data_IF_704814374335
#
_entry.id   IF_704814374335
#
_cell.length_a   1.000
_cell.length_b   1.000
_cell.length_c   1.000
_cell.angle_alpha   90.00
_cell.angle_beta   90.00
_cell.angle_gamma   90.00
#
_symmetry.space_group_name_H-M   'P 1'
#
loop_
_entity.id
_entity.type
_entity.pdbx_description
1 polymer ?
#
# COMPACT_ATOMS: atom_id res chain seq x y z
N UNK A 1 -89.44 31.93 -27.55
CA UNK A 1 -90.22 32.31 -27.36
C UNK A 1 -90.58 30.89 -26.76
N UNK A 2 -91.67 31.54 -25.44
CA UNK A 2 -91.96 29.57 -24.56
C UNK A 2 -93.04 30.06 -24.41
N UNK A 3 -94.19 29.21 -24.67
CA UNK A 3 -95.75 29.59 -23.67
C UNK A 3 -95.90 28.44 -22.51
N UNK A 4 -96.34 29.13 -21.86
CA UNK A 4 -96.43 28.44 -20.13
C UNK A 4 -98.09 28.72 -19.71
N UNK A 5 -98.76 27.85 -19.62
CA UNK A 5 -99.99 27.92 -19.16
C UNK A 5 -99.71 27.67 -17.70
N UNK A 6 -100.22 28.71 -16.71
CA UNK A 6 -99.77 28.38 -15.08
C UNK A 6 -100.75 27.74 -14.64
N UNK A 7 -100.68 27.12 -13.74
CA UNK A 7 -101.56 25.63 -13.06
C UNK A 7 -102.09 26.54 -12.32
N UNK A 8 -102.11 27.94 -11.40
CA UNK A 8 -103.01 28.31 -10.53
C UNK A 8 -103.84 29.11 -12.20
N UNK A 9 -105.07 28.63 -12.22
CA UNK A 9 -105.96 29.82 -12.97
C UNK A 9 -107.12 30.34 -12.26
N UNK A 10 -106.46 31.58 -12.06
CA UNK A 10 -107.62 32.55 -11.25
C UNK A 10 -107.65 33.50 -12.29
N UNK A 11 -109.24 34.42 -12.20
CA UNK A 11 -109.56 35.44 -13.40
C UNK A 11 -108.57 36.62 -13.00
N UNK A 12 -108.72 36.93 -11.50
CA UNK A 12 -107.63 37.63 -11.16
C UNK A 12 -106.21 37.73 -11.69
N UNK A 13 -105.83 36.94 -12.03
CA UNK A 13 -104.41 36.39 -12.70
C UNK A 13 -104.44 36.12 -14.20
N UNK A 14 -103.05 36.69 -14.38
CA UNK A 14 -102.54 37.13 -15.92
C UNK A 14 -103.62 37.58 -16.82
N UNK A 15 -104.67 38.74 -16.62
CA UNK A 15 -105.53 39.34 -17.22
C UNK A 15 -106.46 38.78 -17.67
N UNK A 16 -106.65 37.36 -17.02
CA UNK A 16 -107.89 36.92 -18.14
C UNK A 16 -107.34 35.84 -18.54
N UNK A 17 -105.59 35.94 -19.40
CA UNK A 17 -105.53 35.12 -20.57
C UNK A 17 -104.61 33.51 -20.05
N UNK A 18 -105.48 32.11 -20.24
CA UNK A 18 -105.14 31.30 -20.39
C UNK A 18 -103.86 30.92 -20.15
N UNK A 19 -103.19 31.35 -20.91
CA UNK A 19 -101.60 30.86 -21.63
C UNK A 19 -100.85 32.41 -21.67
N UNK A 20 -99.79 32.46 -21.28
CA UNK A 20 -98.39 33.22 -21.61
C UNK A 20 -97.54 33.36 -22.32
N UNK A 21 -97.01 33.67 -23.28
CA UNK A 21 -95.79 33.39 -24.31
C UNK A 21 -94.55 34.41 -23.57
N UNK A 22 -93.61 33.76 -23.08
CA UNK A 22 -92.49 34.42 -22.61
C UNK A 22 -91.16 34.53 -23.04
N UNK A 23 -90.70 35.64 -23.66
CA UNK A 23 -89.45 35.71 -24.57
C UNK A 23 -88.26 35.53 -23.33
N UNK A 24 -87.83 33.95 -23.43
CA UNK A 24 -86.39 34.03 -22.80
C UNK A 24 -85.28 34.39 -23.91
N UNK A 25 -84.46 35.17 -23.57
CA UNK A 25 -83.28 35.64 -24.08
C UNK A 25 -82.35 35.42 -22.98
N UNK A 26 -80.95 34.79 -23.28
CA UNK A 26 -80.00 34.49 -22.58
C UNK A 26 -79.30 36.20 -22.27
N UNK A 27 -78.91 36.19 -21.48
CA UNK A 27 -78.58 37.63 -20.59
C UNK A 27 -77.04 37.53 -21.30
N UNK A 28 -76.55 39.02 -21.46
CA UNK A 28 -75.16 38.68 -22.34
C UNK A 28 -73.96 38.51 -21.04
N UNK A 29 -73.14 37.51 -21.09
CA UNK A 29 -72.30 36.94 -20.04
C UNK A 29 -71.00 38.08 -20.14
N UNK A 30 -69.82 38.96 -19.11
CA UNK A 30 -69.27 39.53 -19.32
C UNK A 30 -67.78 38.30 -19.44
N UNK A 31 -66.76 39.05 -20.17
CA UNK A 31 -65.66 37.99 -20.57
C UNK A 31 -64.96 38.10 -19.15
N UNK A 32 -64.54 39.21 -18.80
CA UNK A 32 -63.36 39.41 -17.63
C UNK A 32 -64.21 39.14 -16.61
N UNK A 33 -65.35 38.86 -16.45
CA UNK A 33 -66.11 38.63 -15.13
C UNK A 33 -65.31 37.02 -14.30
N UNK A 34 -64.79 36.96 -12.89
CA UNK A 34 -64.48 36.35 -12.23
C UNK A 34 -65.55 35.09 -12.14
N UNK A 35 -65.21 33.57 -11.38
CA UNK A 35 -66.27 32.73 -11.20
C UNK A 35 -66.73 33.31 -10.17
N UNK A 36 -68.04 33.63 -9.96
CA UNK A 36 -69.05 33.62 -8.80
C UNK A 36 -69.02 32.81 -7.70
N UNK A 37 -68.70 31.37 -8.05
CA UNK A 37 -69.17 30.53 -6.90
C UNK A 37 -67.60 29.11 -6.23
N UNK A 38 -67.87 29.20 -5.21
CA UNK A 38 -66.58 28.47 -4.92
C UNK A 38 -66.72 26.82 -5.17
N UNK A 39 -66.30 26.03 -5.49
CA UNK A 39 -67.15 24.24 -4.96
C UNK A 39 -66.75 24.22 -3.96
N UNK A 40 -67.80 23.10 -3.47
CA UNK A 40 -67.54 22.43 -2.00
C UNK A 40 -67.65 21.36 -2.04
N UNK A 41 -66.61 19.91 -1.70
CA UNK A 41 -66.92 18.84 -2.09
C UNK A 41 -68.08 17.92 -1.12
N UNK A 42 -68.83 17.64 -1.48
CA UNK A 42 -69.62 16.99 -0.45
C UNK A 42 -69.65 15.38 -0.48
N UNK A 43 -69.81 14.52 0.92
CA UNK A 43 -69.62 13.39 1.15
C UNK A 43 -70.52 12.31 -0.15
N UNK A 44 -69.67 11.45 -0.34
CA UNK A 44 -70.65 10.33 -1.61
C UNK A 44 -72.12 10.37 -0.68
N UNK A 45 -73.28 10.50 -1.57
CA UNK A 45 -74.60 10.26 -1.15
C UNK A 45 -74.34 8.80 -1.03
N UNK A 46 -75.77 8.43 0.01
CA UNK A 46 -75.72 6.61 0.01
C UNK A 46 -76.26 6.07 -1.68
N UNK A 47 -75.45 5.06 -1.66
CA UNK A 47 -75.69 4.19 -2.78
C UNK A 47 -77.01 3.31 -2.71
N UNK A 48 -77.68 3.00 -4.05
CA UNK A 48 -78.54 2.19 -4.19
C UNK A 48 -78.90 1.38 -3.21
N UNK A 49 -80.26 1.15 -3.06
CA UNK A 49 -80.60 -0.07 -2.22
C UNK A 49 -79.82 -1.08 -3.03
N UNK A 50 -78.59 -2.45 -1.93
CA UNK A 50 -77.96 -3.15 -2.44
C UNK A 50 -79.43 -4.00 -2.99
N UNK A 51 -79.04 -4.52 -4.39
CA UNK A 51 -79.52 -5.79 -5.05
C UNK A 51 -79.66 -6.85 -4.06
N UNK A 52 -80.34 -7.70 -4.32
CA UNK A 52 -80.56 -9.37 -4.21
C UNK A 52 -79.72 -10.13 -4.58
N UNK A 53 -78.83 -10.84 -3.82
CA UNK A 53 -77.96 -11.77 -4.22
C UNK A 53 -77.92 -12.67 -4.17
N UNK A 54 -78.69 -13.73 -5.67
CA UNK A 54 -79.03 -14.87 -5.65
C UNK A 54 -77.96 -15.62 -5.53
N UNK A 55 -77.40 -15.84 -4.56
CA UNK A 55 -76.30 -17.34 -4.25
C UNK A 55 -77.42 -18.43 -4.30
N UNK A 56 -76.47 -19.95 -4.58
CA UNK A 56 -77.28 -20.87 -4.65
C UNK A 56 -76.72 -21.59 -3.23
N UNK A 57 -77.84 -22.07 -2.45
CA UNK A 57 -77.52 -22.58 -0.77
C UNK A 57 -76.17 -22.87 -0.69
N UNK A 58 -75.52 -22.46 0.92
CA UNK A 58 -74.18 -22.74 1.08
C UNK A 58 -73.95 -24.21 1.43
N UNK A 59 -72.87 -24.48 0.02
CA UNK A 59 -72.06 -25.77 0.29
C UNK A 59 -71.79 -25.75 1.86
N UNK A 60 -71.75 -27.13 2.60
CA UNK A 60 -70.75 -27.06 4.05
C UNK A 60 -69.50 -27.16 3.77
N UNK A 61 -68.70 -26.49 4.55
CA UNK A 61 -67.13 -26.70 4.29
C UNK A 61 -66.57 -28.06 5.27
N UNK A 62 -66.23 -28.58 4.67
CA UNK A 62 -65.33 -30.03 5.41
C UNK A 62 -64.46 -29.43 6.19
N UNK A 63 -64.30 -29.51 7.78
CA UNK A 63 -63.00 -29.51 8.95
C UNK A 63 -61.73 -29.51 7.94
N UNK A 64 -61.96 -30.79 7.31
CA UNK A 64 -60.44 -30.61 6.14
C UNK A 64 -59.96 -29.68 5.63
N UNK A 65 -60.57 -29.50 4.79
CA UNK A 65 -61.05 -28.50 3.66
C UNK A 65 -60.31 -26.99 4.44
N UNK A 66 -60.71 -26.63 5.86
CA UNK A 66 -61.02 -25.43 6.52
C UNK A 66 -59.12 -25.39 7.20
N UNK A 67 -59.08 -26.41 7.37
CA UNK A 67 -57.94 -27.00 7.95
C UNK A 67 -56.33 -26.68 6.64
N UNK A 68 -56.73 -27.74 5.65
CA UNK A 68 -56.03 -27.12 4.44
C UNK A 68 -55.65 -25.95 4.16
N UNK A 69 -56.77 -25.05 4.10
CA UNK A 69 -56.61 -23.91 3.97
C UNK A 69 -56.17 -22.70 4.93
N UNK A 70 -55.53 -23.01 5.96
CA UNK A 70 -55.23 -22.45 6.97
C UNK A 70 -53.64 -22.06 6.76
N UNK A 71 -53.17 -20.72 6.25
CA UNK A 71 -52.38 -19.97 5.76
C UNK A 71 -51.46 -19.67 7.20
N UNK A 72 -50.02 -20.07 7.09
CA UNK A 72 -49.23 -20.39 8.21
C UNK A 72 -48.65 -18.27 8.24
N UNK A 73 -48.69 -17.84 9.57
CA UNK A 73 -47.97 -16.68 9.56
C UNK A 73 -46.89 -16.22 9.07
N UNK A 74 -46.63 -14.90 8.32
CA UNK A 74 -45.15 -14.78 8.02
C UNK A 74 -44.26 -14.20 8.77
N UNK A 75 -43.39 -15.28 9.05
CA UNK A 75 -42.37 -14.61 9.89
C UNK A 75 -41.34 -14.47 9.28
N UNK A 76 -40.77 -13.14 9.30
CA UNK A 76 -39.59 -12.08 8.08
C UNK A 76 -38.39 -12.81 9.11
N UNK A 77 -37.36 -12.56 8.40
CA UNK A 77 -35.73 -12.57 9.53
C UNK A 77 -35.62 -10.85 9.13
N UNK A 78 -36.39 -10.44 8.71
CA UNK A 78 -36.43 -8.80 8.72
C UNK A 78 -36.77 -7.48 9.30
N UNK A 79 -37.95 -7.90 9.28
CA UNK A 79 -38.95 -7.11 9.81
C UNK A 79 -40.13 -7.58 11.48
N UNK A 80 -40.18 -6.96 11.43
CA UNK A 80 -41.01 -7.08 12.79
C UNK A 80 -41.40 -6.16 13.73
N UNK A 81 -42.62 -4.83 12.50
CA UNK A 81 -42.73 -3.51 13.36
C UNK A 81 -43.65 -3.84 14.24
N UNK A 82 -44.19 -5.00 15.06
CA UNK A 82 -45.12 -4.63 16.10
C UNK A 82 -44.37 -5.06 17.21
N UNK A 83 -42.88 -5.71 17.13
CA UNK A 83 -41.71 -6.12 18.23
C UNK A 83 -42.34 -7.25 18.36
N UNK A 84 -42.99 -8.52 17.78
CA UNK A 84 -43.35 -10.17 18.86
C UNK A 84 -42.12 -10.24 19.08
N UNK A 85 -42.00 -11.15 20.26
CA UNK A 85 -41.14 -12.01 20.71
C UNK A 85 -41.25 -13.06 20.40
N UNK A 86 -40.44 -13.86 19.41
CA UNK A 86 -40.55 -14.31 18.73
C UNK A 86 -39.16 -15.98 18.51
N UNK A 87 -39.62 -16.93 19.00
CA UNK A 87 -38.55 -17.94 19.77
C UNK A 87 -37.79 -18.37 18.03
N UNK A 88 -36.97 -19.16 18.01
CA UNK A 88 -35.09 -19.01 17.02
C UNK A 88 -35.86 -20.05 15.97
N UNK A 89 -36.31 -20.96 16.52
CA UNK A 89 -37.24 -22.03 15.87
C UNK A 89 -37.76 -21.66 14.75
N UNK A 90 -39.17 -20.51 14.76
CA UNK A 90 -39.83 -20.23 13.94
C UNK A 90 -39.11 -19.20 13.31
N UNK A 91 -38.20 -18.64 13.64
CA UNK A 91 -37.25 -17.65 12.67
C UNK A 91 -36.45 -18.30 12.21
N UNK A 92 -35.52 -19.64 12.62
CA UNK A 92 -34.71 -20.15 11.59
C UNK A 92 -36.00 -21.34 10.59
N UNK A 93 -37.55 -21.65 10.90
CA UNK A 93 -37.63 -22.57 10.31
C UNK A 93 -37.53 -22.67 8.94
N UNK A 94 -37.63 -21.45 8.38
CA UNK A 94 -38.38 -20.69 6.76
C UNK A 94 -36.21 -20.59 5.90
N UNK A 95 -35.31 -20.73 7.03
CA UNK A 95 -34.36 -19.94 6.34
C UNK A 95 -33.38 -21.30 5.02
N UNK A 96 -34.37 -22.12 5.14
CA UNK A 96 -33.80 -23.44 3.89
C UNK A 96 -32.06 -23.62 4.02
N UNK A 97 -31.29 -23.12 4.51
CA UNK A 97 -30.09 -23.67 4.66
C UNK A 97 -29.62 -24.59 5.07
N UNK A 98 -30.75 -24.99 6.20
CA UNK A 98 -30.78 -26.95 6.83
C UNK A 98 -30.98 -27.38 6.20
N UNK A 99 -31.89 -27.46 4.61
CA UNK A 99 -32.02 -28.14 3.10
C UNK A 99 -31.17 -28.65 2.42
N UNK A 100 -30.54 -27.77 2.43
CA UNK A 100 -28.92 -27.79 1.13
C UNK A 100 -28.24 -28.35 1.65
N UNK A 101 -27.98 -30.04 1.27
CA UNK A 101 -26.88 -30.51 1.30
C UNK A 101 -26.00 -30.03 0.50
N UNK A 102 -24.55 -29.66 0.74
CA UNK A 102 -23.31 -28.98 0.74
C UNK A 102 -22.78 -30.62 -0.20
N UNK A 103 -22.70 -30.75 -1.50
CA UNK A 103 -22.46 -32.20 -2.25
C UNK A 103 -20.80 -31.58 -3.15
N UNK A 104 -19.64 -31.95 -3.07
CA UNK A 104 -18.67 -32.01 -3.56
C UNK A 104 -18.77 -33.01 -4.57
N UNK A 105 -17.88 -32.00 -5.97
CA UNK A 105 -17.29 -32.86 -7.03
C UNK A 105 -16.17 -34.15 -6.94
N UNK A 106 -16.05 -34.73 -7.21
CA UNK A 106 -14.88 -35.72 -7.75
C UNK A 106 -13.75 -34.68 -8.41
N UNK A 107 -14.22 -33.87 -9.51
CA UNK A 107 -13.17 -33.20 -10.29
C UNK A 107 -12.66 -32.11 -9.20
N UNK A 108 -12.75 -31.74 -8.20
CA UNK A 108 -11.60 -31.06 -7.32
C UNK A 108 -10.51 -32.02 -6.55
N UNK A 109 -10.95 -33.49 -6.76
CA UNK A 109 -10.04 -34.34 -6.17
C UNK A 109 -8.99 -34.71 -7.64
N UNK A 110 -9.53 -34.96 -8.55
CA UNK A 110 -8.51 -34.35 -9.71
C UNK A 110 -7.12 -33.83 -10.16
N UNK A 111 -8.45 -32.65 -9.78
CA UNK A 111 -7.52 -31.51 -10.37
C UNK A 111 -6.01 -30.99 -9.00
N UNK A 112 -6.82 -31.59 -7.91
CA UNK A 112 -5.38 -31.43 -6.43
C UNK A 112 -4.63 -32.67 -7.02
N UNK A 113 -4.63 -33.84 -7.28
CA UNK A 113 -3.74 -34.69 -7.96
C UNK A 113 -3.06 -34.06 -9.28
N UNK A 114 -3.59 -34.09 -10.44
CA UNK A 114 -3.13 -32.91 -11.56
C UNK A 114 -1.53 -32.17 -10.71
N UNK A 115 -2.38 -31.41 -10.09
CA UNK A 115 -1.08 -30.17 -9.65
C UNK A 115 -0.07 -30.86 -9.02
N UNK A 116 -0.37 -31.74 -7.78
CA UNK A 116 1.18 -32.55 -7.40
C UNK A 116 1.80 -33.51 -8.10
N UNK A 117 1.10 -33.77 -9.12
CA UNK A 117 2.13 -34.32 -10.16
C UNK A 117 2.65 -33.57 -10.76
N UNK A 118 2.01 -32.46 -11.56
CA UNK A 118 2.36 -31.32 -12.15
C UNK A 118 3.98 -30.76 -11.51
N UNK A 119 3.69 -30.43 -9.88
CA UNK A 119 4.63 -30.05 -9.01
C UNK A 119 5.78 -31.10 -8.91
N UNK A 120 5.69 -32.20 -8.82
CA UNK A 120 6.50 -33.08 -8.59
C UNK A 120 7.30 -32.90 -9.97
N UNK A 121 6.86 -33.29 -10.87
CA UNK A 121 7.34 -33.56 -12.23
C UNK A 121 8.79 -32.11 -12.55
N UNK A 122 7.70 -30.83 -12.41
CA UNK A 122 8.58 -29.94 -11.86
C UNK A 122 9.78 -29.53 -11.32
N UNK A 123 9.69 -29.54 -10.31
CA UNK A 123 10.63 -29.82 -9.42
C UNK A 123 11.66 -30.66 -9.55
N UNK A 124 11.65 -32.00 -10.21
CA UNK A 124 12.71 -33.27 -10.75
C UNK A 124 13.28 -32.26 -11.95
N UNK A 125 12.58 -31.88 -12.80
CA UNK A 125 13.09 -30.76 -14.18
C UNK A 125 14.38 -29.98 -13.28
N UNK A 126 13.65 -28.94 -12.80
CA UNK A 126 14.51 -28.11 -12.32
C UNK A 126 15.69 -28.76 -11.59
N UNK A 127 15.61 -29.55 -10.95
CA UNK A 127 16.62 -30.16 -9.57
C UNK A 127 17.53 -30.79 -11.31
N UNK A 128 17.14 -31.66 -11.93
CA UNK A 128 17.66 -32.12 -13.37
C UNK A 128 18.84 -31.02 -14.07
N UNK A 129 17.97 -29.59 -14.22
CA UNK A 129 18.53 -28.73 -15.24
C UNK A 129 19.91 -28.42 -14.09
N UNK A 130 19.55 -27.63 -12.84
CA UNK A 130 20.35 -27.17 -12.17
C UNK A 130 21.86 -28.20 -11.69
N UNK A 131 21.62 -29.39 -11.86
CA UNK A 131 22.74 -30.35 -11.41
C UNK A 131 23.59 -30.43 -12.73
N UNK A 132 22.57 -30.29 -13.78
CA UNK A 132 23.68 -30.36 -15.34
C UNK A 132 24.50 -28.89 -15.27
N UNK A 133 23.64 -27.50 -15.10
CA UNK A 133 24.18 -26.42 -15.20
C UNK A 133 25.84 -26.10 -14.21
N UNK A 134 25.75 -26.90 -12.69
CA UNK A 134 26.41 -27.26 -12.13
C UNK A 134 27.70 -28.22 -12.44
N UNK A 135 27.37 -29.05 -13.36
CA UNK A 135 28.45 -29.82 -14.04
C UNK A 135 29.41 -29.33 -14.82
N UNK A 136 28.28 -28.65 -15.81
CA UNK A 136 28.77 -27.88 -16.73
C UNK A 136 29.52 -26.40 -16.44
N UNK A 137 29.72 -26.20 -15.60
CA UNK A 137 30.47 -24.92 -14.61
C UNK A 137 31.55 -25.26 -14.24
N UNK A 138 31.32 -26.79 -13.29
CA UNK A 138 32.37 -27.47 -12.74
C UNK A 138 33.19 -27.76 -13.99
N UNK A 139 32.94 -28.11 -15.19
CA UNK A 139 34.22 -28.56 -16.74
C UNK A 139 34.61 -27.45 -17.12
N UNK A 140 34.00 -26.66 -16.92
CA UNK A 140 34.31 -24.76 -17.62
C UNK A 140 35.53 -24.62 -16.77
N UNK A 141 35.20 -24.59 -15.56
CA UNK A 141 36.38 -24.19 -14.34
C UNK A 141 37.30 -25.25 -14.26
N UNK A 142 37.61 -26.61 -14.54
CA UNK A 142 38.52 -27.09 -14.49
C UNK A 142 39.01 -26.71 -16.06
N UNK A 143 38.59 -26.58 -17.16
CA UNK A 143 39.35 -26.50 -18.42
C UNK A 143 40.08 -24.93 -18.41
N UNK A 144 38.99 -24.32 -17.96
CA UNK A 144 40.24 -22.90 -17.52
C UNK A 144 41.25 -22.94 -16.59
N UNK A 145 41.42 -24.03 -15.67
CA UNK A 145 42.22 -24.29 -14.68
C UNK A 145 43.82 -25.12 -15.53
N UNK A 146 42.64 -26.05 -16.05
CA UNK A 146 44.06 -26.72 -16.88
C UNK A 146 44.81 -24.99 -18.22
N UNK A 147 43.95 -24.14 -18.68
CA UNK A 147 44.40 -23.40 -19.45
C UNK A 147 45.79 -22.93 -19.09
N UNK A 148 44.93 -22.59 -17.63
CA UNK A 148 46.15 -21.29 -16.92
C UNK A 148 46.99 -22.05 -16.18
N UNK A 149 47.00 -23.53 -16.26
CA UNK A 149 48.55 -24.48 -15.71
C UNK A 149 49.49 -24.73 -16.83
N UNK A 150 49.03 -24.81 -18.12
CA UNK A 150 49.83 -25.16 -19.44
C UNK A 150 50.46 -23.37 -19.57
N UNK A 151 49.62 -22.07 -19.53
CA UNK A 151 50.02 -20.79 -19.50
C UNK A 151 51.26 -20.75 -18.68
N UNK A 152 50.94 -21.31 -17.27
CA UNK A 152 51.61 -20.70 -16.09
C UNK A 152 53.26 -21.78 -16.76
N UNK A 153 52.68 -23.01 -17.27
CA UNK A 153 53.97 -23.68 -17.53
C UNK A 153 55.35 -23.60 -18.86
N UNK A 154 54.32 -22.96 -19.59
CA UNK A 154 55.26 -22.52 -20.94
C UNK A 154 55.39 -21.34 -20.79
N UNK A 155 54.89 -20.35 -19.65
CA UNK A 155 55.59 -18.95 -18.84
C UNK A 155 56.68 -19.33 -18.22
N UNK A 156 57.26 -20.73 -17.21
CA UNK A 156 58.13 -21.61 -16.54
C UNK A 156 59.48 -21.80 -17.85
N UNK A 157 58.65 -22.31 -18.64
CA UNK A 157 59.71 -23.01 -19.63
C UNK A 157 60.51 -21.84 -20.71
N UNK A 158 59.64 -20.79 -20.87
CA UNK A 158 60.24 -19.50 -21.94
C UNK A 158 60.93 -18.74 -20.24
N UNK A 159 61.18 -19.05 -19.41
CA UNK A 159 61.89 -18.31 -18.18
C UNK A 159 63.01 -19.04 -17.87
N UNK A 160 63.04 -20.54 -17.61
CA UNK A 160 64.12 -21.55 -17.79
C UNK A 160 64.95 -21.60 -19.13
N UNK A 161 64.05 -21.13 -20.38
CA UNK A 161 65.25 -21.41 -21.14
C UNK A 161 65.44 -19.61 -21.52
N UNK A 162 65.32 -18.45 -20.99
CA UNK A 162 66.15 -17.41 -20.64
C UNK A 162 67.02 -17.47 -20.08
N UNK A 163 66.84 -17.83 -18.50
CA UNK A 163 67.82 -17.72 -17.70
C UNK A 163 68.72 -19.04 -18.24
N UNK A 164 68.56 -20.51 -19.22
CA UNK A 164 69.68 -21.01 -19.07
C UNK A 164 70.94 -20.32 -20.84
N UNK A 165 70.16 -19.65 -21.20
CA UNK A 165 70.89 -18.73 -22.19
C UNK A 165 71.86 -17.76 -21.48
N UNK A 166 71.75 -17.47 -20.39
CA UNK A 166 72.78 -16.56 -19.47
C UNK A 166 73.55 -17.47 -18.86
N UNK A 167 73.81 -19.01 -18.53
CA UNK A 167 75.06 -19.91 -18.64
C UNK A 167 75.86 -19.74 -19.65
N UNK A 168 77.16 -18.59 -19.67
CA UNK A 168 77.98 -18.88 -20.10
C UNK A 168 79.06 -20.13 -19.77
N UNK A 169 80.11 -20.32 -20.15
CA UNK A 169 80.58 -21.44 -19.23
C UNK A 169 81.87 -21.14 -18.83
N UNK A 170 81.94 -20.87 -17.30
CA UNK A 170 82.54 -20.25 -16.54
C UNK A 170 83.73 -21.40 -16.05
N UNK A 171 84.96 -20.99 -15.97
CA UNK A 171 86.12 -21.91 -15.26
C UNK A 171 85.77 -22.50 -14.19
N UNK A 172 86.46 -23.81 -13.94
CA UNK A 172 86.42 -25.09 -13.34
C UNK A 172 86.54 -24.89 -11.79
N UNK A 173 87.17 -23.96 -11.09
CA UNK A 173 86.87 -23.78 -9.95
C UNK A 173 85.42 -23.47 -9.00
N UNK A 174 84.60 -22.81 -9.90
CA UNK A 174 83.18 -22.08 -9.34
C UNK A 174 82.17 -23.28 -8.84
N UNK A 175 82.22 -24.71 -9.92
CA UNK A 175 81.65 -25.83 -9.87
C UNK A 175 81.22 -26.19 -8.21
N UNK A 176 82.33 -26.05 -7.43
CA UNK A 176 82.53 -26.72 -5.85
C UNK A 176 81.51 -25.75 -5.03
N UNK A 177 81.84 -24.67 -5.09
CA UNK A 177 80.71 -23.35 -4.52
C UNK A 177 79.30 -23.35 -4.72
N UNK A 178 78.90 -23.82 -6.35
CA UNK A 178 77.45 -23.67 -6.99
C UNK A 178 76.96 -25.17 -6.16
N UNK A 179 77.62 -26.23 -6.31
CA UNK A 179 77.71 -27.67 -5.69
C UNK A 179 77.21 -27.40 -3.70
N UNK A 180 78.00 -26.76 -3.15
CA UNK A 180 77.73 -26.54 -1.70
C UNK A 180 76.77 -25.67 -1.88
N UNK A 181 76.57 -24.71 -2.11
CA UNK A 181 74.92 -23.96 -2.43
C UNK A 181 74.07 -24.47 -2.60
N UNK A 182 73.56 -25.33 -3.82
CA UNK A 182 72.86 -26.41 -3.73
C UNK A 182 72.15 -27.51 -3.17
N UNK A 183 73.38 -28.16 -2.40
CA UNK A 183 73.17 -28.97 -0.76
C UNK A 183 72.34 -27.89 0.31
N UNK A 184 73.15 -26.36 0.41
CA UNK A 184 72.24 -25.79 1.50
C UNK A 184 70.90 -25.59 0.72
N UNK A 185 70.67 -25.33 -0.65
CA UNK A 185 69.16 -25.49 -0.39
C UNK A 185 68.62 -26.43 -0.23
N UNK A 186 68.95 -27.81 -0.57
CA UNK A 186 68.35 -29.10 -0.66
C UNK A 186 68.42 -29.02 1.14
N UNK A 187 69.31 -29.31 1.68
CA UNK A 187 69.39 -29.30 3.00
C UNK A 187 68.03 -28.43 3.92
N UNK A 188 68.12 -26.98 3.56
CA UNK A 188 66.95 -26.49 3.94
C UNK A 188 65.59 -26.59 3.63
N UNK A 189 65.53 -26.93 2.24
CA UNK A 189 64.16 -28.19 1.90
C UNK A 189 63.84 -28.91 2.81
N UNK A 190 64.70 -29.57 2.62
CA UNK A 190 64.51 -31.25 3.95
C UNK A 190 64.12 -31.07 4.77
N UNK A 191 64.83 -29.95 5.36
CA UNK A 191 64.16 -29.33 6.54
C UNK A 191 62.82 -28.62 7.06
N UNK A 192 62.94 -27.95 5.78
CA UNK A 192 61.49 -27.33 6.04
C UNK A 192 60.54 -28.96 5.87
N UNK A 193 60.18 -29.56 5.28
CA UNK A 193 59.84 -30.67 4.62
C UNK A 193 59.93 -31.81 6.03
N UNK A 194 61.13 -31.70 6.88
CA UNK A 194 60.78 -32.19 8.03
C UNK A 194 60.16 -31.27 9.05
N UNK A 195 60.43 -30.11 9.27
CA UNK A 195 59.47 -29.38 10.19
C UNK A 195 57.90 -29.06 9.73
N UNK A 196 57.40 -28.82 8.49
CA UNK A 196 56.46 -29.53 7.93
C UNK A 196 55.88 -30.90 8.41
N UNK A 197 56.38 -31.64 8.39
CA UNK A 197 55.85 -33.38 8.66
C UNK A 197 55.99 -33.14 10.51
N UNK A 198 56.99 -32.52 11.20
CA UNK A 198 56.52 -32.60 12.93
C UNK A 198 55.80 -31.97 13.25
N UNK A 199 55.40 -30.01 12.90
CA UNK A 199 54.42 -29.70 12.86
C UNK A 199 52.97 -30.48 12.34
N UNK A 200 52.72 -30.94 11.46
CA UNK A 200 51.92 -32.34 11.13
C UNK A 200 51.69 -33.48 12.07
N UNK A 201 52.81 -33.99 12.78
CA UNK A 201 52.98 -35.05 13.36
C UNK A 201 52.40 -34.54 15.16
N UNK A 202 53.02 -33.40 15.41
CA UNK A 202 52.83 -33.03 16.95
C UNK A 202 51.34 -32.38 17.38
N UNK A 203 50.19 -32.97 16.16
CA UNK A 203 48.75 -32.19 16.52
C UNK A 203 48.31 -31.12 17.12
N UNK A 204 48.50 -30.02 17.32
CA UNK A 204 49.04 -28.97 17.26
C UNK A 204 48.48 -27.89 16.11
N UNK A 205 47.32 -28.08 15.86
CA UNK A 205 46.65 -26.55 14.95
C UNK A 205 47.49 -25.99 14.36
N UNK A 206 48.08 -25.71 13.43
CA UNK A 206 48.81 -24.87 12.90
C UNK A 206 48.78 -23.14 13.16
N UNK A 207 49.80 -22.64 12.96
CA UNK A 207 49.40 -21.35 13.53
C UNK A 207 48.30 -20.51 12.57
N UNK A 208 48.25 -21.22 11.40
CA UNK A 208 47.42 -20.51 10.17
C UNK A 208 46.28 -21.05 10.43
N UNK A 209 46.03 -21.91 11.50
CA UNK A 209 44.35 -22.73 11.29
C UNK A 209 43.74 -22.44 12.86
N UNK A 210 45.11 -22.37 13.79
CA UNK A 210 44.44 -21.21 15.08
C UNK A 210 44.23 -19.89 15.31
N UNK A 211 44.90 -19.23 13.81
CA UNK A 211 44.39 -17.73 13.88
C UNK A 211 43.64 -17.41 13.13
N UNK A 212 43.01 -18.53 12.83
CA UNK A 212 41.82 -18.06 11.85
C UNK A 212 40.55 -18.87 12.68
N UNK A 213 40.69 -19.89 13.65
CA UNK A 213 39.74 -20.51 14.54
C UNK A 213 39.53 -19.50 15.88
N UNK A 214 40.55 -18.43 15.84
CA UNK A 214 40.51 -17.09 17.10
C UNK A 214 38.93 -16.52 17.10
N UNK A 215 37.95 -16.67 18.23
CA UNK A 215 36.80 -16.03 18.47
C UNK A 215 37.39 -14.36 18.54
N UNK A 216 36.39 -13.19 17.55
CA UNK A 216 36.64 -12.29 17.23
C UNK A 216 37.43 -11.20 18.70
N UNK A 217 36.96 -11.17 19.57
CA UNK A 217 37.14 -10.93 21.25
C UNK A 217 38.36 -11.01 21.01
N UNK A 218 38.66 -12.39 20.93
CA UNK A 218 40.41 -13.03 21.14
C UNK A 218 41.20 -11.99 19.93
N UNK A 219 41.08 -11.97 18.86
CA UNK A 219 41.45 -11.64 17.59
C UNK A 219 41.94 -9.52 18.14
N UNK A 220 40.71 -8.87 18.40
CA UNK A 220 40.76 -8.24 18.86
C UNK A 220 41.35 -7.70 20.18
N UNK A 221 41.76 -8.39 21.31
CA UNK A 221 42.72 -8.23 22.15
C UNK A 221 44.30 -8.74 21.69
N UNK A 222 44.75 -9.17 20.74
CA UNK A 222 45.31 -9.37 20.03
C UNK A 222 46.14 -8.17 18.80
N UNK A 223 44.88 -7.73 18.71
CA UNK A 223 45.43 -5.76 18.00
C UNK A 223 45.51 -6.60 16.55
N UNK A 224 44.91 -7.74 15.85
CA UNK A 224 44.91 -8.49 14.90
C UNK A 224 43.47 -7.70 13.88
N UNK A 225 42.43 -7.39 14.56
CA UNK A 225 41.31 -7.01 13.92
C UNK A 225 41.69 -5.51 12.78
N UNK A 226 41.60 -5.93 11.66
CA UNK A 226 41.59 -4.46 10.95
C UNK A 226 40.37 -3.70 11.21
N UNK A 227 39.81 -2.52 11.65
CA UNK A 227 38.75 -1.77 11.56
C UNK A 227 38.35 -1.64 10.69
N UNK A 228 37.26 -2.88 10.04
CA UNK A 228 36.45 -2.34 8.48
C UNK A 228 35.45 -1.52 8.94
N UNK A 229 35.72 -0.10 9.21
CA UNK A 229 34.82 0.92 9.29
C UNK A 229 35.37 2.19 8.49
N UNK A 230 35.11 2.59 7.33
CA UNK A 230 35.88 3.66 6.50
C UNK A 230 34.56 4.63 5.88
N UNK A 231 32.66 4.00 7.08
CA UNK A 231 32.20 5.10 6.70
C UNK A 231 31.50 5.70 8.07
N UNK A 232 31.25 7.24 7.82
CA UNK A 232 31.17 7.80 8.75
C UNK A 232 29.62 7.38 9.76
N UNK A 233 30.12 7.39 10.98
CA UNK A 233 29.18 6.52 11.96
C UNK A 233 28.17 7.76 12.14
N UNK A 234 27.22 7.17 11.70
CA UNK A 234 25.33 7.58 11.16
C UNK A 234 25.31 7.30 12.73
N UNK A 235 24.45 8.09 13.33
CA UNK A 235 23.42 8.11 14.38
C UNK A 235 22.06 7.31 14.44
N UNK A 236 22.50 5.98 15.04
CA UNK A 236 21.41 4.71 15.01
C UNK A 236 19.15 5.28 14.98
N UNK A 237 19.32 6.50 15.99
CA UNK A 237 18.55 6.98 15.85
C UNK A 237 17.66 7.54 14.82
N UNK A 238 18.33 8.05 13.88
CA UNK A 238 18.03 7.76 12.25
C UNK A 238 17.47 7.09 11.09
N UNK A 239 17.91 5.81 11.38
CA UNK A 239 17.72 4.80 10.65
C UNK A 239 16.21 4.00 11.11
N UNK A 240 15.75 4.28 12.42
CA UNK A 240 14.74 3.50 13.09
C UNK A 240 13.63 4.44 12.85
N UNK A 241 13.49 5.77 12.21
CA UNK A 241 12.70 6.42 11.54
C UNK A 241 11.81 6.47 10.54
N UNK A 242 10.65 5.85 10.94
CA UNK A 242 9.65 5.07 9.65
C UNK A 242 9.04 6.16 8.77
N UNK A 243 9.67 7.00 8.52
CA UNK A 243 9.48 8.62 7.73
C UNK A 243 10.18 8.49 6.41
N UNK A 244 9.70 7.82 5.50
CA UNK A 244 9.93 7.56 4.05
C UNK A 244 9.19 6.69 3.34
N UNK A 245 8.37 6.11 3.41
CA UNK A 245 7.44 5.32 2.80
C UNK A 245 6.13 5.92 2.72
N UNK A 246 5.73 6.57 3.75
CA UNK A 246 4.24 6.25 4.02
C UNK A 246 3.36 7.66 3.59
N UNK A 247 4.21 8.91 3.44
CA UNK A 247 3.77 10.15 2.76
C UNK A 247 3.05 10.21 1.36
N UNK A 248 3.45 9.73 1.05
CA UNK A 248 4.06 9.56 -0.82
C UNK A 248 3.04 8.46 -1.97
N UNK A 249 2.80 7.36 -1.53
CA UNK A 249 2.34 6.71 -2.15
C UNK A 249 0.96 6.12 -2.11
N UNK A 250 -0.02 7.13 -1.25
CA UNK A 250 -1.29 6.71 -1.60
C UNK A 250 -1.97 8.11 -2.51
N UNK A 251 -1.55 7.74 -3.92
CA UNK A 251 -2.26 8.72 -4.99
C UNK A 251 -3.83 8.26 -5.24
N UNK A 252 -4.60 8.49 -4.34
CA UNK A 252 -6.41 8.56 -4.71
C UNK A 252 -6.73 10.03 -4.63
N UNK A 253 -7.62 10.81 -5.25
CA UNK A 253 -7.77 11.50 -5.86
C UNK A 253 -8.89 11.98 -4.55
N UNK A 254 -9.56 10.64 -4.26
CA UNK A 254 -10.41 10.79 -3.24
C UNK A 254 -9.65 10.84 -1.43
N UNK A 255 -8.71 10.66 -1.28
CA UNK A 255 -7.83 10.62 0.17
C UNK A 255 -7.60 11.94 0.57
N UNK A 256 -8.26 12.81 1.76
CA UNK A 256 -8.11 14.22 2.20
C UNK A 256 -6.91 14.35 2.97
N UNK A 257 -5.84 13.54 3.11
CA UNK A 257 -4.72 13.16 3.50
C UNK A 257 -3.15 14.55 3.14
N UNK A 258 -3.88 15.94 3.94
CA UNK A 258 -3.77 17.21 3.13
C UNK A 258 -2.34 17.27 4.37
N UNK A 259 -2.67 16.72 5.53
CA UNK A 259 -1.63 16.80 7.00
C UNK A 259 -1.03 15.94 6.97
N UNK A 260 0.51 15.68 7.17
CA UNK A 260 1.29 14.71 7.98
C UNK A 260 1.06 14.71 9.20
N UNK A 261 -0.24 15.10 9.76
CA UNK A 261 0.47 15.50 11.25
C UNK A 261 -1.12 15.29 11.65
N UNK A 262 -1.80 14.67 12.49
CA UNK A 262 -4.08 14.80 13.10
C UNK A 262 -3.39 16.05 13.21
N UNK A 263 -4.49 17.29 13.22
CA UNK A 263 -5.04 18.25 14.36
C UNK A 263 -5.19 18.30 15.53
N UNK A 264 -5.53 17.52 16.49
CA UNK A 264 -5.25 16.95 17.96
C UNK A 264 -4.10 15.47 17.70
N UNK A 265 -3.27 16.10 18.88
CA UNK A 265 -2.63 15.23 18.98
C UNK A 265 -2.67 14.25 20.24
N UNK A 266 -4.24 13.47 19.81
CA UNK A 266 -4.93 12.06 20.35
C UNK A 266 -4.26 10.85 20.33
N UNK A 267 -3.25 10.56 19.28
CA UNK A 267 -2.67 9.35 18.64
C UNK A 267 -1.38 8.91 19.44
N UNK A 268 -1.10 9.36 20.64
CA UNK A 268 -0.19 9.13 21.66
C UNK A 268 -0.22 9.10 23.22
N UNK A 269 -0.85 10.61 23.45
CA UNK A 269 -1.89 10.28 24.39
C UNK A 269 -2.78 9.28 25.19
N UNK A 270 -3.54 9.27 24.31
CA UNK A 270 -4.57 8.47 24.08
C UNK A 270 -4.80 7.07 24.44
N UNK A 271 -3.24 6.50 23.98
CA UNK A 271 -3.06 5.24 24.47
C UNK A 271 -2.43 5.32 25.78
N UNK A 272 -2.52 6.35 26.85
CA UNK A 272 -1.81 6.49 28.10
C UNK A 272 -3.10 6.74 29.04
N UNK A 273 -4.27 6.98 28.13
CA UNK A 273 -5.38 7.68 29.10
C UNK A 273 -6.22 6.38 30.06
N UNK A 274 -5.57 5.12 29.73
CA UNK A 274 -6.24 4.73 30.42
C UNK A 274 -5.74 3.24 30.55
N UNK A 275 -4.50 2.39 31.14
CA UNK A 275 -3.68 1.53 31.10
C UNK A 275 -3.54 1.05 32.87
N UNK A 276 -4.68 0.04 33.03
CA UNK A 276 -4.44 -0.44 34.80
C UNK A 276 -3.32 -1.40 34.58
N UNK A 277 -2.33 -0.83 35.34
CA UNK A 277 -1.14 -2.23 35.54
C UNK A 277 -1.01 -2.36 36.73
N UNK A 278 -1.87 -3.88 36.47
CA UNK A 278 -2.46 -5.04 37.70
C UNK A 278 -0.60 -5.06 38.87
N UNK A 279 0.10 -4.18 39.08
CA UNK A 279 1.41 -4.79 39.61
C UNK A 279 2.10 -3.34 40.43
N UNK A 280 1.06 -2.89 40.40
CA UNK A 280 1.67 -1.62 41.57
C UNK A 280 0.60 -1.34 42.95
N UNK A 281 0.18 -2.02 43.10
CA UNK A 281 -0.93 -2.01 43.89
C UNK A 281 -0.43 -1.79 45.76
N UNK A 282 0.72 -1.58 46.10
CA UNK A 282 1.23 -1.57 47.50
C UNK A 282 1.92 -0.63 48.01
N UNK A 283 1.73 0.66 47.25
CA UNK A 283 2.66 2.15 47.54
C UNK A 283 2.21 3.09 47.68
N UNK A 284 0.86 3.17 47.31
CA UNK A 284 -0.25 4.69 46.97
C UNK A 284 -1.34 4.75 47.52
N UNK A 285 -1.54 4.38 48.61
CA UNK A 285 -3.00 4.38 49.45
C UNK A 285 -3.28 5.83 49.67
N UNK A 286 -2.87 7.05 48.89
CA UNK A 286 -3.37 8.21 49.55
C UNK A 286 -3.75 8.69 48.09
N UNK A 287 -5.13 8.87 47.32
CA UNK A 287 -5.28 9.33 45.95
C UNK A 287 -4.71 10.58 45.68
N UNK A 288 -4.84 11.52 47.02
CA UNK A 288 -4.23 13.16 47.33
C UNK A 288 -3.05 13.58 46.56
N UNK A 289 -2.35 12.76 47.12
CA UNK A 289 -0.67 12.74 47.53
C UNK A 289 -0.01 11.94 45.79
N UNK A 290 -0.98 11.40 45.16
CA UNK A 290 -0.58 10.55 43.57
C UNK A 290 -0.77 11.70 42.90
N UNK A 291 -2.02 12.66 42.61
CA UNK A 291 -2.90 13.79 42.31
C UNK A 291 -1.83 14.59 42.31
N UNK A 292 -1.19 15.24 43.66
CA UNK A 292 0.29 16.08 43.69
C UNK A 292 1.66 15.66 43.13
N UNK A 293 1.87 14.57 43.53
CA UNK A 293 3.09 13.84 42.91
C UNK A 293 3.17 13.96 41.35
N UNK A 294 1.64 13.43 40.36
CA UNK A 294 1.94 13.59 38.99
C UNK A 294 1.88 15.03 38.45
N UNK A 295 1.26 15.70 39.49
CA UNK A 295 1.94 17.43 39.33
C UNK A 295 3.22 17.77 39.45
N UNK A 296 3.52 17.21 40.48
CA UNK A 296 4.79 17.60 40.89
C UNK A 296 5.59 17.03 39.66
N UNK A 297 5.86 15.85 39.61
CA UNK A 297 6.60 15.26 38.13
C UNK A 297 6.87 15.74 36.82
N UNK A 298 6.08 16.62 36.58
CA UNK A 298 6.03 17.60 35.58
C UNK A 298 7.09 17.77 35.36
N UNK A 299 7.91 17.45 34.86
CA UNK A 299 9.53 17.54 34.21
C UNK A 299 9.72 19.11 33.58
N UNK A 300 8.66 19.80 33.74
CA UNK A 300 9.03 21.43 33.79
C UNK A 300 8.94 21.70 34.98
N UNK A 301 9.91 21.72 35.67
CA UNK A 301 10.11 23.41 36.92
C UNK A 301 11.22 24.33 35.69
N UNK A 302 10.07 25.59 36.19
CA UNK A 302 11.10 26.46 35.67
C UNK A 302 11.93 26.46 36.56
N UNK A 303 13.05 26.23 36.21
CA UNK A 303 14.17 26.50 36.99
C UNK A 303 14.51 27.64 36.69
N UNK A 304 15.47 28.67 37.45
CA UNK A 304 15.38 30.00 37.75
C UNK A 304 17.13 30.22 37.19
N UNK A 305 17.35 29.33 35.85
CA UNK A 305 18.80 29.76 35.04
C UNK A 305 18.06 29.28 33.44
N UNK A 306 18.00 30.81 33.46
CA UNK A 306 17.42 31.22 32.28
C UNK A 306 18.33 30.85 30.84
N UNK A 307 18.12 30.34 29.86
CA UNK A 307 18.73 30.53 28.72
C UNK A 307 19.95 31.50 28.60
N UNK A 308 21.28 31.44 28.36
CA UNK A 308 22.38 32.16 28.57
C UNK A 308 22.54 33.08 26.95
N UNK A 309 21.66 34.30 27.03
CA UNK A 309 20.89 34.87 25.54
C UNK A 309 20.04 35.23 26.06
N UNK A 310 18.64 35.37 26.68
CA UNK A 310 17.58 35.85 27.02
C UNK A 310 17.63 36.57 27.91
N UNK A 311 18.31 37.68 28.39
CA UNK A 311 18.04 38.81 29.46
C UNK A 311 16.55 39.47 29.45
N UNK A 312 16.31 39.08 30.53
CA UNK A 312 14.79 40.19 30.98
C UNK A 312 15.16 41.44 30.56
N UNK A 313 14.48 41.87 29.65
CA UNK A 313 14.48 43.59 29.40
C UNK A 313 12.79 44.27 30.31
N UNK A 314 12.81 44.73 31.30
CA UNK A 314 12.00 45.47 31.52
C UNK A 314 11.71 46.61 30.73
N UNK A 315 10.34 47.27 30.27
CA UNK A 315 9.59 48.23 29.46
C UNK A 315 9.98 48.45 27.93
N UNK A 316 9.02 48.47 27.78
CA UNK A 316 8.95 49.72 26.34
C UNK A 316 9.39 49.55 24.63
N UNK A 317 8.79 49.65 23.61
CA UNK A 317 8.52 49.71 22.61
C UNK A 317 7.98 48.51 21.46
N UNK A 318 7.19 49.05 21.03
CA UNK A 318 7.01 48.07 19.38
C UNK A 318 7.90 48.80 18.90
N UNK A 319 8.14 47.76 17.85
CA UNK A 319 9.35 48.06 16.69
C UNK A 319 8.90 47.39 15.23
N UNK A 320 8.04 47.81 14.71
CA UNK A 320 7.80 47.33 13.47
C UNK A 320 8.87 48.17 12.04
N UNK A 321 9.67 47.16 11.97
CA UNK A 321 10.74 46.73 10.88
C UNK A 321 11.21 45.38 10.30
N UNK A 322 11.38 44.94 9.37
CA UNK A 322 11.47 43.86 9.09
C UNK A 322 12.69 43.06 9.11
N UNK A 323 12.76 42.41 9.26
CA UNK A 323 14.60 41.39 10.30
C UNK A 323 15.58 41.68 8.80
N UNK A 324 16.63 42.38 8.85
CA UNK A 324 17.60 42.33 7.79
C UNK A 324 18.60 41.35 8.63
N UNK A 325 19.19 40.62 7.26
CA UNK A 325 20.33 38.89 7.67
C UNK A 325 21.21 40.30 7.11
N UNK A 326 22.40 40.19 8.36
CA UNK A 326 24.00 39.74 7.30
C UNK A 326 24.29 38.73 6.47
N UNK A 327 24.35 39.28 5.15
CA UNK A 327 25.55 37.85 4.40
C UNK A 327 26.40 38.01 4.61
N UNK A 328 26.86 36.99 5.13
CA UNK A 328 28.48 36.49 5.18
C UNK A 328 28.96 35.52 3.97
N UNK A 329 29.59 36.50 3.13
CA UNK A 329 30.51 36.20 1.87
C UNK A 329 31.16 34.92 2.21
N UNK A 330 30.80 33.86 2.56
CA UNK A 330 31.55 32.64 2.09
C UNK A 330 31.86 31.86 0.75
N UNK A 331 32.81 31.99 -0.17
CA UNK A 331 32.95 32.07 -1.59
C UNK A 331 32.02 30.44 -1.93
N UNK A 332 30.99 31.04 -2.61
CA UNK A 332 30.31 29.62 -3.11
C UNK A 332 30.93 28.95 -4.75
N UNK A 333 31.73 27.46 -4.26
CA UNK A 333 32.45 27.08 -5.10
C UNK A 333 31.84 26.10 -6.00
N UNK A 334 30.58 26.67 -6.11
CA UNK A 334 29.90 26.17 -7.32
C UNK A 334 28.99 27.14 -8.24
N UNK A 335 29.49 28.02 -7.92
CA UNK A 335 29.04 29.18 -8.91
C UNK A 335 27.57 29.36 -9.25
N UNK A 336 26.84 28.63 -8.20
CA UNK A 336 25.13 28.99 -8.23
C UNK A 336 24.63 30.32 -8.07
N UNK A 337 25.55 30.85 -7.30
CA UNK A 337 24.99 32.58 -6.93
C UNK A 337 25.38 33.25 -7.95
N UNK A 338 26.20 33.07 -8.75
CA UNK A 338 26.47 33.93 -10.26
C UNK A 338 24.79 33.73 -11.31
N UNK A 339 24.79 31.99 -11.31
CA UNK A 339 23.81 31.46 -12.18
C UNK A 339 22.21 31.73 -11.67
N UNK A 340 21.88 32.28 -10.39
CA UNK A 340 21.15 32.54 -9.61
C UNK A 340 20.59 34.51 -10.23
N UNK A 341 21.90 35.14 -9.95
CA UNK A 341 21.66 36.73 -10.52
C UNK A 341 22.09 37.35 -11.80
N UNK A 342 22.08 36.05 -12.34
CA UNK A 342 22.13 36.50 -14.22
C UNK A 342 20.88 35.90 -14.37
N UNK A 343 20.55 34.68 -13.26
CA UNK A 343 18.78 34.35 -13.97
C UNK A 343 17.98 35.48 -13.60
N UNK A 344 18.16 36.46 -12.26
CA UNK A 344 17.82 37.59 -11.73
C UNK A 344 17.68 38.92 -12.62
N UNK A 345 18.45 39.03 -13.22
CA UNK A 345 18.97 39.94 -14.51
C UNK A 345 17.99 39.86 -15.56
N UNK A 346 17.30 38.80 -15.79
CA UNK A 346 15.78 38.83 -16.95
C UNK A 346 16.30 38.89 -18.50
N UNK A 347 17.20 38.59 -18.75
CA UNK A 347 17.73 38.86 -20.25
C UNK A 347 18.11 37.36 -21.34
N UNK A 348 17.27 36.38 -20.80
CA UNK A 348 17.70 34.82 -21.19
C UNK A 348 16.97 34.23 -22.16
N UNK A 349 16.29 35.34 -22.83
CA UNK A 349 14.94 34.51 -23.44
C UNK A 349 14.79 35.57 -25.24
N UNK A 350 16.24 36.23 -25.56
CA UNK A 350 15.95 37.12 -27.24
C UNK A 350 17.16 36.34 -27.84
N UNK A 351 17.72 35.33 -28.02
CA UNK A 351 18.42 34.77 -28.58
C UNK A 351 18.09 32.94 -28.85
N UNK A 352 17.06 32.07 -28.43
CA UNK A 352 16.63 30.99 -28.92
C UNK A 352 15.43 31.51 -30.46
N UNK A 353 16.52 31.66 -31.56
CA UNK A 353 15.10 31.50 -32.72
C UNK A 353 16.24 31.86 -33.92
N UNK A 354 17.48 32.09 -33.72
CA UNK A 354 18.56 32.23 -35.09
C UNK A 354 19.56 31.49 -34.74
N UNK A 355 19.79 30.19 -35.86
CA UNK A 355 20.58 29.88 -36.56
C UNK A 355 21.30 28.32 -36.14
N UNK A 356 20.89 27.61 -37.10
CA UNK A 356 21.74 26.49 -37.62
C UNK A 356 21.27 24.86 -38.04
N UNK A 357 21.21 24.54 -39.15
CA UNK A 357 20.67 23.49 -39.61
C UNK A 357 21.60 22.95 -39.58
N UNK A 358 21.89 21.63 -39.33
CA UNK A 358 23.20 20.44 -40.29
C UNK A 358 21.83 19.44 -40.49
N UNK A 359 21.29 18.92 -41.47
CA UNK A 359 21.22 17.41 -41.78
C UNK A 359 21.89 17.04 -42.83
N UNK A 360 22.25 15.32 -42.27
CA UNK A 360 22.67 14.40 -42.87
C UNK A 360 22.87 13.19 -41.75
N UNK A 361 22.56 12.03 -42.27
CA UNK A 361 22.53 11.40 -43.63
C UNK A 361 22.30 9.94 -43.84
N UNK A 362 21.37 9.31 -44.43
CA UNK A 362 21.51 8.02 -44.85
C UNK A 362 21.47 6.89 -43.80
N UNK A 363 20.77 5.65 -44.09
CA UNK A 363 19.43 4.97 -45.09
C UNK A 363 19.70 3.94 -44.35
N UNK A 364 17.96 2.93 -45.33
CA UNK A 364 17.78 1.22 -45.40
C UNK A 364 16.71 1.54 -45.45
N UNK A 365 15.72 0.71 -46.25
CA UNK A 365 15.15 -0.27 -46.29
C UNK A 365 13.33 -0.56 -45.80
N UNK A 366 13.00 -0.78 -47.20
CA UNK A 366 11.58 -1.11 -47.77
C UNK A 366 10.91 -2.47 -47.05
N UNK A 367 9.46 -2.65 -46.75
CA UNK A 367 8.96 -3.36 -47.04
C UNK A 367 7.70 -3.35 -46.89
N UNK A 368 7.01 -3.14 -47.92
CA UNK A 368 5.36 -2.86 -48.85
C UNK A 368 5.11 -4.26 -48.56
N UNK A 369 3.45 -3.97 -47.98
CA UNK A 369 2.48 -4.57 -48.22
C UNK A 369 1.52 -4.75 -49.56
N UNK A 370 1.24 -6.02 -50.35
CA UNK A 370 0.55 -5.43 -51.33
C UNK A 370 -1.16 -5.51 -51.58
N UNK A 371 -1.80 -5.09 -52.13
CA UNK A 371 -3.09 -4.65 -52.54
C UNK A 371 -3.66 -5.88 -53.35
N UNK A 372 -5.35 -5.91 -52.47
CA UNK A 372 -6.02 -6.22 -53.44
C UNK A 372 -6.97 -7.28 -54.26
N UNK A 373 -8.20 -8.00 -54.29
CA UNK A 373 -9.38 -7.83 -54.46
C UNK A 373 -10.41 -8.25 -53.82
N UNK A 374 -11.57 -8.12 -53.78
CA UNK A 374 -12.76 -7.93 -55.25
C UNK A 374 -13.13 -8.68 -55.81
N UNK A 375 -14.37 -9.17 -54.91
CA UNK A 375 -15.54 -10.28 -55.49
C UNK A 375 -16.08 -10.04 -54.15
#
# INVERSE_FOLDING_TARGET
YIRYTPSNQGAAHASGATNRVIRMVEAPVDPMEPPKFKHKRVPRGPPSPPVPVMHSPPRKITLKDQQDWKIPPCISNWKNIKGYTIPLDKRLAADGRGLQEVQISDNFAKLSESLYIAERNAREEVEKRATIQKKIAAKDKERKEEELRSLAQRAREERAATAGLQAEPEPEPVKEAVSEREELRQERKRERERERRLENKDGKRSKMTRDAERDMSERIALGQAVPNSSETLYDQRLFNQAGGLGSGLEGGDDQYNIYDKALFRGGSAADAIYRPTRSQEDEWGDEDKAAEQVMAKSRFKPGDKGFDGAGRGDKQESRNRPVEFEQDDEQDPFGLDQMLTEARKGNALDRIGEGAGMSASAGGSMKEPPPGSGR
#
